data_IF_779393766907
#
_entry.id   IF_779393766907
#
_cell.length_a   1.000
_cell.length_b   1.000
_cell.length_c   1.000
_cell.angle_alpha   90.00
_cell.angle_beta   90.00
_cell.angle_gamma   90.00
#
_symmetry.space_group_name_H-M   'P 1'
#
loop_
_entity.id
_entity.type
_entity.pdbx_description
1 polymer ?
#
# COMPACT_ATOMS: atom_id res chain seq x y z
N UNK A 1 -101.50 26.35 -3.75
CA UNK A 1 -100.09 25.58 -4.01
C UNK A 1 -98.97 26.36 -5.18
N UNK A 2 -99.19 26.61 -5.69
CA UNK A 2 -98.23 27.52 -6.43
C UNK A 2 -97.61 28.72 -6.14
N UNK A 3 -98.74 29.75 -5.71
CA UNK A 3 -98.23 31.22 -4.96
C UNK A 3 -97.44 31.35 -3.46
N UNK A 4 -97.86 30.09 -2.71
CA UNK A 4 -97.06 29.96 -1.50
C UNK A 4 -95.19 29.64 -1.97
N UNK A 5 -95.47 28.59 -2.87
CA UNK A 5 -94.08 28.10 -3.33
C UNK A 5 -93.04 29.40 -4.08
N UNK A 6 -94.27 30.39 -5.00
CA UNK A 6 -93.61 31.63 -5.40
C UNK A 6 -92.96 32.28 -4.16
N UNK A 7 -93.36 32.59 -3.46
CA UNK A 7 -93.38 33.83 -2.06
C UNK A 7 -92.53 32.55 -1.30
N UNK A 8 -92.41 31.62 -0.96
CA UNK A 8 -90.88 31.16 -0.24
C UNK A 8 -89.93 31.31 -1.20
N UNK A 9 -89.55 30.79 -1.96
CA UNK A 9 -88.91 31.31 -3.31
C UNK A 9 -88.18 32.60 -3.33
N UNK A 10 -88.89 33.62 -3.75
CA UNK A 10 -88.61 34.87 -3.39
C UNK A 10 -88.25 35.48 -2.28
N UNK A 11 -88.51 35.31 -1.07
CA UNK A 11 -88.25 35.58 0.25
C UNK A 11 -86.80 34.62 1.06
N UNK A 12 -86.41 33.43 0.12
CA UNK A 12 -85.43 32.58 0.32
C UNK A 12 -84.29 33.08 -0.71
N UNK A 13 -84.14 33.50 -2.18
CA UNK A 13 -83.68 34.02 -2.82
C UNK A 13 -83.24 36.00 -2.43
N UNK A 14 -84.48 36.76 -1.81
CA UNK A 14 -84.03 37.95 -1.14
C UNK A 14 -82.76 37.83 0.22
N UNK A 15 -83.18 36.93 0.80
CA UNK A 15 -82.43 36.62 2.13
C UNK A 15 -80.93 36.58 1.55
N UNK A 16 -80.81 35.28 0.80
CA UNK A 16 -79.49 34.55 0.04
C UNK A 16 -78.72 35.33 -0.51
N UNK A 17 -79.46 36.82 -0.88
CA UNK A 17 -78.44 38.13 -2.19
C UNK A 17 -78.66 39.30 -1.27
N UNK A 18 -78.82 39.21 0.49
CA UNK A 18 -78.98 40.26 0.99
C UNK A 18 -80.14 41.33 0.73
N UNK A 19 -80.80 41.41 -0.30
CA UNK A 19 -81.80 42.07 -1.15
C UNK A 19 -83.45 42.21 -0.13
N UNK A 20 -83.55 43.01 0.15
CA UNK A 20 -84.88 44.11 0.54
C UNK A 20 -86.06 43.35 -0.25
N UNK A 21 -87.32 43.52 0.09
CA UNK A 21 -88.56 42.92 0.00
C UNK A 21 -88.62 43.31 -1.56
N UNK A 22 -88.66 42.19 -1.82
CA UNK A 22 -88.84 42.02 -3.39
C UNK A 22 -90.44 42.60 -3.54
N UNK A 23 -90.57 43.40 -4.93
CA UNK A 23 -91.83 43.57 -5.18
C UNK A 23 -92.73 42.16 -5.76
N UNK A 24 -93.72 42.30 -5.72
CA UNK A 24 -95.04 40.99 -5.88
C UNK A 24 -95.10 40.11 -4.91
N UNK A 25 -94.41 40.33 -3.70
CA UNK A 25 -94.47 39.59 -2.86
C UNK A 25 -95.77 39.55 -2.04
N UNK A 26 -96.87 40.13 -2.00
CA UNK A 26 -98.66 40.32 -1.91
C UNK A 26 -98.93 38.65 -2.32
N UNK A 27 -99.73 38.55 -1.23
CA UNK A 27 -100.76 37.16 -1.92
C UNK A 27 -101.85 37.70 -2.34
N UNK A 28 -101.71 37.16 -3.44
CA UNK A 28 -103.44 37.17 -4.26
C UNK A 28 -104.60 36.95 -3.81
N UNK A 29 -104.21 36.45 -2.70
CA UNK A 29 -105.61 35.97 -1.70
C UNK A 29 -105.77 37.57 -1.30
N UNK A 30 -105.21 38.38 -0.55
CA UNK A 30 -105.50 39.89 0.37
C UNK A 30 -105.94 40.61 -1.00
N UNK A 31 -105.55 40.81 -1.88
CA UNK A 31 -105.55 41.92 -3.22
C UNK A 31 -107.00 41.86 -4.16
N UNK A 32 -107.83 42.88 -4.52
CA UNK A 32 -108.66 42.74 -4.77
C UNK A 32 -108.57 42.15 -6.68
N UNK A 33 -109.71 41.88 -7.51
CA UNK A 33 -109.54 41.40 -8.63
C UNK A 33 -108.60 42.67 -9.60
N UNK A 34 -109.03 43.99 -9.65
CA UNK A 34 -108.50 44.42 -10.08
C UNK A 34 -106.83 44.93 -10.03
N UNK A 35 -106.44 44.86 -8.54
CA UNK A 35 -104.98 44.88 -8.54
C UNK A 35 -104.13 43.28 -9.08
N UNK A 36 -104.91 42.28 -9.09
CA UNK A 36 -103.74 41.53 -9.18
C UNK A 36 -103.06 41.43 -10.89
N UNK A 37 -103.61 42.17 -11.76
CA UNK A 37 -102.77 42.18 -12.87
C UNK A 37 -101.24 43.11 -12.64
N UNK A 38 -101.46 44.42 -11.95
CA UNK A 38 -100.28 44.78 -10.89
C UNK A 38 -99.47 43.98 -9.99
N UNK A 39 -99.93 43.49 -9.13
CA UNK A 39 -99.07 41.88 -8.78
C UNK A 39 -98.66 41.10 -9.62
N UNK A 40 -98.91 41.06 -10.68
CA UNK A 40 -98.66 39.86 -12.10
C UNK A 40 -97.78 40.49 -12.55
N UNK A 41 -97.40 41.98 -12.88
CA UNK A 41 -96.52 42.37 -13.70
C UNK A 41 -95.38 42.99 -12.68
N UNK A 42 -95.68 43.45 -11.14
CA UNK A 42 -94.43 43.12 -10.40
C UNK A 42 -93.73 42.03 -10.39
N UNK A 43 -94.39 40.48 -10.04
CA UNK A 43 -93.51 38.88 -10.30
C UNK A 43 -92.85 39.29 -10.96
N UNK A 44 -93.45 39.55 -12.12
CA UNK A 44 -92.77 39.22 -13.44
C UNK A 44 -91.33 39.90 -13.59
N UNK A 45 -91.54 41.50 -13.60
CA UNK A 45 -90.29 42.30 -13.16
C UNK A 45 -89.49 41.77 -12.29
N UNK A 46 -89.52 40.98 -11.39
CA UNK A 46 -88.79 40.66 -10.14
C UNK A 46 -87.75 39.02 -10.79
N UNK A 47 -88.76 38.59 -11.43
CA UNK A 47 -88.24 37.21 -12.21
C UNK A 47 -87.28 38.04 -12.92
N UNK A 48 -87.27 38.72 -13.93
CA UNK A 48 -86.47 39.11 -15.15
C UNK A 48 -85.12 39.94 -14.38
N UNK A 49 -85.73 40.94 -12.96
CA UNK A 49 -84.50 40.95 -12.43
C UNK A 49 -83.41 40.05 -11.73
N UNK A 50 -84.05 39.04 -11.18
CA UNK A 50 -83.00 38.03 -10.98
C UNK A 50 -82.40 37.19 -11.66
N UNK A 51 -82.99 36.87 -12.65
CA UNK A 51 -82.15 36.21 -13.90
C UNK A 51 -81.18 37.20 -14.80
N UNK A 52 -81.25 38.36 -14.44
CA UNK A 52 -80.25 39.16 -15.01
C UNK A 52 -79.08 38.86 -13.99
N UNK A 53 -79.81 39.49 -12.32
CA UNK A 53 -78.42 39.55 -11.33
C UNK A 53 -78.13 37.82 -11.48
N UNK A 54 -78.13 36.77 -11.55
CA UNK A 54 -78.06 35.22 -11.80
C UNK A 54 -76.73 34.94 -13.05
N UNK A 55 -77.39 35.45 -14.09
CA UNK A 55 -76.31 35.92 -15.25
C UNK A 55 -74.90 36.76 -15.03
N UNK A 56 -75.13 37.73 -14.47
CA UNK A 56 -73.97 38.81 -14.23
C UNK A 56 -73.20 37.93 -13.31
N UNK A 57 -73.86 36.95 -11.66
CA UNK A 57 -73.15 35.95 -10.87
C UNK A 57 -72.39 35.11 -11.95
N UNK A 58 -73.09 34.30 -12.31
CA UNK A 58 -72.28 33.52 -13.29
C UNK A 58 -71.16 34.11 -14.13
N UNK A 59 -71.50 35.12 -14.96
CA UNK A 59 -70.01 35.55 -15.51
C UNK A 59 -68.61 36.04 -14.66
N UNK A 60 -69.15 36.69 -13.68
CA UNK A 60 -68.39 37.39 -12.37
C UNK A 60 -67.67 35.63 -12.04
N UNK A 61 -68.67 34.67 -11.64
CA UNK A 61 -68.09 33.41 -11.14
C UNK A 61 -67.30 32.91 -11.92
N UNK A 62 -67.40 32.53 -13.66
CA UNK A 62 -66.77 31.73 -14.30
C UNK A 62 -65.51 32.79 -14.83
N UNK A 63 -65.38 34.18 -14.50
CA UNK A 63 -64.06 35.04 -14.75
C UNK A 63 -63.14 34.82 -13.95
N UNK A 64 -63.43 35.03 -12.62
CA UNK A 64 -62.89 34.20 -11.08
C UNK A 64 -61.86 32.98 -11.18
N UNK A 65 -63.02 31.81 -11.49
CA UNK A 65 -62.06 30.52 -12.01
C UNK A 65 -61.48 30.60 -13.08
N UNK A 66 -61.53 31.86 -14.10
CA UNK A 66 -60.43 31.62 -15.36
C UNK A 66 -59.18 32.46 -14.26
N UNK A 67 -59.77 33.54 -13.47
CA UNK A 67 -58.30 34.15 -12.72
C UNK A 67 -57.58 33.17 -11.87
N UNK A 68 -57.91 32.19 -11.27
CA UNK A 68 -57.69 31.41 -10.82
C UNK A 68 -56.69 30.43 -10.55
N UNK A 69 -56.96 30.21 -12.06
CA UNK A 69 -56.70 28.95 -12.73
C UNK A 69 -55.24 29.34 -13.44
N UNK A 70 -55.55 30.72 -14.32
CA UNK A 70 -53.97 31.26 -14.73
C UNK A 70 -52.85 31.57 -13.71
N UNK A 71 -53.61 32.19 -12.32
CA UNK A 71 -52.88 32.64 -11.33
C UNK A 71 -52.19 31.04 -10.95
N UNK A 72 -52.55 30.23 -10.95
CA UNK A 72 -52.25 29.14 -10.50
C UNK A 72 -50.93 28.12 -11.65
N UNK A 73 -51.57 28.60 -12.45
CA UNK A 73 -50.72 27.89 -13.51
C UNK A 73 -49.04 28.52 -13.87
N UNK A 74 -49.47 30.04 -13.75
CA UNK A 74 -48.04 30.74 -13.40
C UNK A 74 -47.12 30.44 -12.42
N UNK A 75 -48.11 30.33 -11.35
CA UNK A 75 -47.05 29.84 -9.78
C UNK A 75 -46.47 29.13 -9.98
N UNK A 76 -46.98 27.79 -10.40
CA UNK A 76 -46.61 26.56 -10.73
C UNK A 76 -45.57 26.42 -11.81
N UNK A 77 -45.36 27.14 -13.08
CA UNK A 77 -44.71 27.53 -14.01
C UNK A 77 -43.18 28.17 -13.62
N UNK A 78 -43.63 29.41 -12.40
CA UNK A 78 -42.45 29.77 -11.57
C UNK A 78 -41.54 28.58 -10.74
N UNK A 79 -42.05 27.93 -10.07
CA UNK A 79 -41.89 26.71 -8.94
C UNK A 79 -41.33 25.90 -9.88
N UNK A 80 -41.53 25.28 -11.07
CA UNK A 80 -41.10 24.54 -12.08
C UNK A 80 -39.50 25.11 -12.42
N UNK A 81 -39.69 26.44 -13.12
CA UNK A 81 -38.61 26.74 -13.66
C UNK A 81 -37.19 27.30 -12.19
N UNK A 82 -38.07 27.23 -11.34
CA UNK A 82 -36.92 27.51 -10.47
C UNK A 82 -35.98 25.96 -9.88
N UNK A 83 -37.17 24.77 -9.86
CA UNK A 83 -36.09 23.56 -9.58
C UNK A 83 -35.65 22.86 -11.09
N UNK A 84 -36.11 23.26 -11.77
CA UNK A 84 -35.25 23.15 -13.10
C UNK A 84 -33.71 23.96 -13.00
N UNK A 85 -33.88 25.42 -12.83
CA UNK A 85 -32.65 26.15 -12.61
C UNK A 85 -31.61 25.25 -11.77
N UNK A 86 -32.43 25.09 -10.40
CA UNK A 86 -31.42 24.36 -9.54
C UNK A 86 -30.91 22.54 -9.55
N UNK A 87 -32.04 22.24 -10.43
CA UNK A 87 -31.23 21.08 -10.96
C UNK A 87 -30.19 21.04 -12.17
N UNK A 88 -30.74 22.56 -13.04
CA UNK A 88 -29.03 22.48 -13.91
C UNK A 88 -27.87 23.06 -12.99
N UNK A 89 -27.99 23.53 -12.20
CA UNK A 89 -27.02 24.11 -11.44
C UNK A 89 -26.69 22.58 -10.62
N UNK A 90 -26.86 21.77 -10.05
CA UNK A 90 -26.44 20.62 -9.28
C UNK A 90 -25.84 19.89 -10.07
N UNK A 91 -26.70 19.75 -11.58
CA UNK A 91 -25.60 18.76 -12.34
C UNK A 91 -24.44 19.50 -13.49
N UNK A 92 -24.07 20.80 -13.21
CA UNK A 92 -22.92 21.32 -13.09
C UNK A 92 -21.83 20.73 -12.24
N UNK A 93 -22.55 21.22 -10.63
CA UNK A 93 -21.37 20.89 -9.91
C UNK A 93 -21.36 19.49 -9.66
N UNK A 94 -21.98 18.30 -10.07
CA UNK A 94 -21.60 17.22 -9.94
C UNK A 94 -20.58 16.72 -10.99
N UNK A 95 -20.86 17.39 -12.65
CA UNK A 95 -19.87 17.28 -13.00
C UNK A 95 -18.47 17.99 -13.02
N UNK A 96 -18.44 19.02 -12.76
CA UNK A 96 -17.14 19.55 -11.78
C UNK A 96 -16.13 18.48 -10.45
N UNK A 97 -17.13 18.36 -10.31
CA UNK A 97 -16.73 17.06 -8.83
C UNK A 97 -16.29 16.03 -9.26
N UNK A 98 -16.79 15.32 -10.66
CA UNK A 98 -16.39 14.23 -11.02
C UNK A 98 -15.16 14.19 -11.76
N UNK A 99 -15.09 15.35 -12.62
CA UNK A 99 -14.11 16.08 -13.14
C UNK A 99 -12.74 15.66 -12.36
N UNK A 100 -12.83 16.42 -11.03
CA UNK A 100 -12.00 16.54 -9.93
C UNK A 100 -11.48 15.60 -9.28
N UNK A 101 -12.02 14.36 -9.13
CA UNK A 101 -12.27 13.22 -8.68
C UNK A 101 -11.17 12.68 -9.66
N UNK A 102 -11.18 12.51 -10.99
CA UNK A 102 -10.59 12.06 -11.96
C UNK A 102 -9.33 12.26 -12.39
N UNK A 103 -9.00 13.45 -11.94
CA UNK A 103 -7.50 14.11 -11.68
C UNK A 103 -6.90 13.80 -10.53
N UNK A 104 -7.60 13.49 -9.78
CA UNK A 104 -7.28 13.38 -7.96
C UNK A 104 -6.79 11.81 -8.55
N UNK A 105 -7.59 10.75 -9.07
CA UNK A 105 -7.45 9.60 -9.24
C UNK A 105 -6.24 9.11 -10.42
N UNK A 106 -5.88 10.15 -10.83
CA UNK A 106 -4.03 9.97 -11.90
C UNK A 106 -3.15 10.35 -11.07
N UNK A 107 -3.72 11.72 -10.43
CA UNK A 107 -2.70 11.82 -9.76
C UNK A 107 -1.53 10.95 -9.04
N UNK A 108 -2.44 10.44 -8.45
CA UNK A 108 -2.55 9.12 -7.47
C UNK A 108 -2.16 7.83 -8.61
N UNK A 109 -2.75 7.86 -8.90
CA UNK A 109 -1.74 6.33 -10.08
C UNK A 109 0.00 7.23 -10.71
N UNK A 110 -0.02 8.18 -11.20
CA UNK A 110 1.35 8.60 -11.16
C UNK A 110 2.31 8.57 -9.71
N UNK A 111 1.87 8.79 -9.05
CA UNK A 111 2.67 9.00 -7.50
C UNK A 111 2.56 7.25 -7.50
N UNK A 112 1.66 6.68 -7.33
CA UNK A 112 1.98 5.05 -7.16
C UNK A 112 3.32 4.55 -8.20
N UNK A 113 2.89 4.63 -9.16
CA UNK A 113 3.84 4.71 -10.28
C UNK A 113 5.48 5.15 -10.40
N UNK A 114 5.71 6.16 -9.63
CA UNK A 114 6.69 6.72 -9.23
C UNK A 114 7.28 6.21 -8.03
N UNK A 115 6.66 5.89 -7.23
CA UNK A 115 7.29 5.71 -5.89
C UNK A 115 7.70 3.91 -6.35
N UNK A 116 7.15 3.42 -7.13
CA UNK A 116 7.24 1.92 -7.42
C UNK A 116 8.25 1.87 -7.98
N UNK A 117 8.69 2.60 -9.10
CA UNK A 117 9.90 2.86 -10.04
C UNK A 117 11.42 3.09 -9.31
N UNK A 118 11.08 4.37 -7.94
CA UNK A 118 11.87 4.36 -6.99
C UNK A 118 12.60 3.29 -6.39
N UNK A 119 11.48 2.72 -5.74
CA UNK A 119 11.87 0.98 -4.71
C UNK A 119 12.70 0.56 -5.65
N UNK A 120 12.14 -0.35 -6.89
CA UNK A 120 12.88 -0.58 -7.95
C UNK A 120 14.53 -0.13 -8.14
N UNK A 121 14.68 0.76 -8.20
CA UNK A 121 16.06 1.87 -8.52
C UNK A 121 16.93 1.91 -7.60
N UNK A 122 16.21 1.53 -6.08
CA UNK A 122 16.95 1.62 -4.78
C UNK A 122 17.46 0.24 -4.64
N UNK A 123 16.84 -0.29 -4.62
CA UNK A 123 16.71 -2.16 -4.42
C UNK A 123 18.16 -2.77 -5.53
N UNK A 124 17.99 -1.91 -6.76
CA UNK A 124 18.95 -2.46 -8.02
C UNK A 124 20.13 -1.70 -7.32
N UNK A 125 20.52 -1.08 -7.10
CA UNK A 125 21.19 0.28 -6.27
C UNK A 125 21.51 -0.93 -5.24
N UNK A 126 21.46 -1.38 -4.19
CA UNK A 126 21.50 -2.12 -3.24
C UNK A 126 22.45 -3.24 -3.42
N UNK A 127 21.51 -4.14 -4.53
CA UNK A 127 21.74 -5.60 -5.09
C UNK A 127 23.07 -5.06 -5.74
N UNK A 128 23.77 -4.23 -6.44
CA UNK A 128 25.44 -3.88 -6.82
C UNK A 128 25.96 -3.83 -6.13
N UNK A 129 24.91 -2.69 -5.10
CA UNK A 129 26.61 -2.38 -3.87
C UNK A 129 27.14 -3.56 -3.22
N UNK A 130 26.22 -4.75 -2.58
CA UNK A 130 26.47 -6.08 -2.32
C UNK A 130 26.86 -7.08 -2.88
N UNK A 131 26.80 -6.60 -4.67
CA UNK A 131 27.58 -7.68 -5.29
C UNK A 131 29.06 -7.27 -5.46
N UNK A 132 28.95 -6.05 -5.86
CA UNK A 132 30.63 -5.22 -5.72
C UNK A 132 31.26 -5.88 -4.58
N UNK A 133 30.91 -5.11 -3.36
CA UNK A 133 31.55 -5.90 -1.69
C UNK A 133 32.03 -7.59 -1.98
N UNK A 134 30.86 -8.24 -2.65
CA UNK A 134 30.87 -10.19 -2.09
C UNK A 134 32.41 -10.58 -3.33
N UNK A 135 32.54 -9.06 -4.63
CA UNK A 135 33.62 -9.40 -5.40
C UNK A 135 34.72 -9.12 -4.68
N UNK A 136 34.94 -7.92 -4.05
CA UNK A 136 36.18 -7.15 -3.40
C UNK A 136 36.71 -8.59 -2.42
N UNK A 137 35.46 -8.90 -1.77
CA UNK A 137 36.15 -10.24 -0.74
C UNK A 137 36.43 -11.27 -1.10
N UNK A 138 35.80 -11.96 -1.95
CA UNK A 138 36.30 -12.65 -3.06
C UNK A 138 37.99 -12.71 -3.48
N UNK A 139 37.95 -11.80 -4.17
CA UNK A 139 39.61 -11.27 -4.23
C UNK A 139 40.51 -11.20 -2.95
N UNK A 140 40.04 -10.83 -2.28
CA UNK A 140 40.74 -10.94 -1.10
C UNK A 140 41.22 -12.65 -0.34
N UNK A 141 40.22 -13.48 -0.37
CA UNK A 141 40.15 -14.62 0.11
C UNK A 141 40.53 -15.10 -0.98
N UNK A 142 41.14 -14.88 -1.84
CA UNK A 142 41.82 -16.30 -3.04
C UNK A 142 43.51 -15.08 -2.47
N UNK A 143 43.36 -14.20 -2.82
CA UNK A 143 44.63 -13.53 -2.32
C UNK A 143 45.25 -14.21 -1.18
N UNK A 144 44.68 -14.40 -0.23
CA UNK A 144 44.92 -14.73 1.37
C UNK A 144 45.08 -16.63 1.58
N UNK A 145 44.42 -17.24 0.46
CA UNK A 145 44.81 -18.20 0.22
C UNK A 145 45.72 -18.71 -0.81
N UNK A 146 46.85 -17.40 -1.59
CA UNK A 146 47.44 -17.69 -1.98
C UNK A 146 48.57 -17.56 -0.79
N UNK A 147 48.36 -16.42 -0.25
CA UNK A 147 49.63 -16.25 0.48
C UNK A 147 49.58 -17.53 1.89
N UNK A 148 48.71 -18.52 2.06
CA UNK A 148 48.80 -19.33 2.54
C UNK A 148 49.57 -20.50 2.15
N UNK A 149 49.00 -20.77 1.29
CA UNK A 149 49.75 -21.61 0.18
C UNK A 149 51.10 -21.63 0.04
N UNK A 150 51.62 -20.59 -0.41
CA UNK A 150 52.95 -19.92 0.18
C UNK A 150 53.84 -20.61 1.49
N UNK A 151 53.11 -20.17 2.24
CA UNK A 151 53.69 -20.46 3.45
C UNK A 151 54.02 -21.64 4.00
N UNK A 152 52.60 -22.64 3.54
CA UNK A 152 52.81 -23.67 3.72
C UNK A 152 53.79 -24.32 3.00
N UNK A 153 54.06 -24.35 1.97
CA UNK A 153 55.40 -24.31 1.39
C UNK A 153 56.63 -23.88 1.73
N UNK A 154 56.95 -23.29 2.19
CA UNK A 154 57.74 -22.74 2.95
C UNK A 154 57.97 -23.57 4.45
N UNK A 155 56.86 -23.83 5.25
CA UNK A 155 56.83 -24.45 6.44
C UNK A 155 57.45 -25.86 5.52
N UNK A 156 56.90 -26.97 4.83
CA UNK A 156 57.31 -28.05 3.81
C UNK A 156 59.05 -27.75 4.08
N UNK A 157 59.36 -26.65 3.41
CA UNK A 157 60.66 -26.97 2.86
C UNK A 157 61.50 -26.77 4.14
N UNK A 158 61.32 -25.72 4.82
CA UNK A 158 61.96 -25.73 6.14
C UNK A 158 62.21 -27.04 7.32
N UNK A 159 61.26 -27.46 7.39
CA UNK A 159 60.49 -29.19 7.84
C UNK A 159 61.66 -29.78 7.11
N UNK A 160 61.53 -29.92 5.88
CA UNK A 160 62.62 -30.44 5.36
C UNK A 160 63.94 -30.73 5.24
N UNK A 161 64.68 -29.53 5.47
CA UNK A 161 66.16 -28.75 5.82
C UNK A 161 65.92 -29.34 6.95
N UNK A 162 65.13 -29.29 8.13
CA UNK A 162 65.57 -29.58 9.01
C UNK A 162 65.54 -30.69 9.61
N UNK A 163 65.33 -31.99 9.01
CA UNK A 163 64.92 -33.35 8.66
C UNK A 163 66.98 -33.54 8.38
N UNK A 164 66.90 -32.96 6.94
CA UNK A 164 68.10 -33.90 6.09
C UNK A 164 69.16 -32.71 7.57
N UNK A 165 69.14 -32.18 8.71
CA UNK A 165 70.10 -31.30 9.20
C UNK A 165 70.30 -32.74 10.74
N UNK A 166 69.16 -33.09 10.38
CA UNK A 166 68.73 -33.71 12.20
C UNK A 166 69.88 -35.57 11.11
N UNK A 167 69.34 -35.94 10.42
CA UNK A 167 69.89 -37.28 9.78
C UNK A 167 71.80 -36.96 9.31
N UNK A 168 71.86 -35.69 8.57
CA UNK A 168 73.36 -35.52 8.91
C UNK A 168 73.88 -35.17 10.22
N UNK A 169 73.50 -34.60 11.52
CA UNK A 169 74.00 -34.91 12.57
C UNK A 169 74.17 -36.34 13.47
N UNK A 170 73.34 -36.87 13.08
CA UNK A 170 73.03 -38.46 13.64
C UNK A 170 74.69 -39.17 12.26
N UNK A 171 74.36 -38.94 11.49
CA UNK A 171 75.52 -39.62 10.84
C UNK A 171 76.76 -39.24 11.13
N UNK A 172 76.99 -38.37 11.63
CA UNK A 172 77.98 -37.49 12.20
C UNK A 172 78.65 -38.07 13.10
N UNK A 173 77.50 -38.10 14.31
CA UNK A 173 77.93 -38.28 15.55
C UNK A 173 78.37 -40.33 15.02
N UNK A 174 77.41 -40.67 14.31
CA UNK A 174 77.82 -42.42 14.04
C UNK A 174 78.78 -42.49 13.88
N UNK A 175 79.74 -41.39 12.45
CA UNK A 175 81.09 -41.25 12.44
C UNK A 175 82.38 -41.04 12.85
N UNK A 176 81.76 -40.35 13.93
CA UNK A 176 83.03 -40.21 15.19
C UNK A 176 83.01 -40.94 16.36
N UNK A 177 81.75 -41.45 16.14
CA UNK A 177 81.74 -42.85 17.35
C UNK A 177 82.47 -44.13 16.72
N UNK A 178 82.27 -44.45 15.02
CA UNK A 178 83.10 -45.54 14.37
C UNK A 178 84.42 -45.06 14.50
N UNK A 179 84.75 -43.83 14.22
CA UNK A 179 86.63 -43.03 14.46
C UNK A 179 87.26 -43.37 15.28
N UNK A 180 86.29 -43.28 16.57
CA UNK A 180 86.71 -43.40 17.90
C UNK A 180 86.89 -44.65 18.14
N UNK A 181 86.08 -45.77 17.68
CA UNK A 181 86.43 -46.94 17.75
C UNK A 181 87.59 -47.74 16.81
N UNK A 182 88.03 -47.42 16.01
CA UNK A 182 88.98 -47.75 15.17
C UNK A 182 90.15 -47.32 15.33
N UNK A 183 90.20 -46.15 16.09
CA UNK A 183 91.68 -45.65 16.89
C UNK A 183 91.40 -46.28 18.18
N UNK A 184 90.82 -46.83 18.65
CA UNK A 184 90.94 -47.64 19.98
C UNK A 184 91.26 -48.99 19.82
N UNK A 185 90.87 -49.44 18.85
CA UNK A 185 90.82 -50.48 18.09
C UNK A 185 92.59 -51.01 17.75
N UNK A 186 93.20 -50.04 17.06
CA UNK A 186 94.81 -49.56 16.60
C UNK A 186 95.64 -49.50 17.63
N UNK A 187 95.06 -48.60 18.83
CA UNK A 187 95.74 -48.53 20.25
C UNK A 187 95.55 -49.94 21.12
N UNK A 188 94.80 -50.92 20.75
CA UNK A 188 94.72 -52.40 21.55
C UNK A 188 95.44 -53.23 20.84
N UNK A 189 95.84 -52.41 18.89
CA UNK A 189 96.66 -53.75 18.09
C UNK A 189 98.07 -52.97 18.81
N UNK A 190 97.84 -51.91 18.43
CA UNK A 190 99.59 -51.34 18.94
C UNK A 190 100.06 -51.89 20.20
N UNK A 191 99.27 -52.00 21.36
CA UNK A 191 99.42 -52.27 22.86
C UNK A 191 99.79 -53.94 22.39
N UNK A 192 99.45 -55.01 21.86
CA UNK A 192 99.26 -56.33 21.60
C UNK A 192 100.79 -56.70 20.58
N UNK A 193 100.92 -55.50 19.29
CA UNK A 193 102.19 -55.79 19.09
C UNK A 193 103.51 -55.30 19.99
N UNK A 194 103.64 -54.68 21.17
CA UNK A 194 104.17 -53.84 22.34
C UNK A 194 104.46 -55.06 22.99
N UNK A 195 103.70 -55.87 23.66
CA UNK A 195 103.63 -56.68 24.34
C UNK A 195 104.07 -58.28 23.93
N UNK A 196 103.95 -58.43 22.65
CA UNK A 196 105.01 -59.41 21.52
C UNK A 196 106.10 -59.15 21.54
N UNK A 197 106.53 -57.92 21.58
CA UNK A 197 107.78 -57.06 21.44
C UNK A 197 108.61 -58.08 23.18
N UNK A 198 108.05 -57.61 23.98
CA UNK A 198 108.18 -57.81 25.21
C UNK A 198 108.77 -59.34 25.85
N UNK A 199 107.71 -59.92 24.92
CA UNK A 199 107.76 -61.45 25.29
C UNK A 199 108.36 -61.98 24.18
N UNK A 200 108.83 -61.40 23.42
CA UNK A 200 109.76 -62.18 22.14
C UNK A 200 111.54 -61.76 22.81
N UNK A 201 111.88 -60.19 23.50
CA UNK A 201 113.13 -59.81 24.26
C UNK A 201 112.87 -60.67 25.99
N UNK A 202 111.70 -61.51 26.59
CA UNK A 202 111.71 -62.33 27.65
C UNK A 202 112.45 -63.45 27.12
N UNK A 203 111.71 -64.22 26.00
CA UNK A 203 112.13 -65.31 26.00
C UNK A 203 113.32 -65.36 25.30
N UNK A 204 114.38 -64.10 24.48
CA UNK A 204 115.82 -63.94 24.22
C UNK A 204 116.27 -63.93 25.24
N UNK A 205 116.22 -63.32 26.50
CA UNK A 205 116.90 -63.27 27.57
C UNK A 205 116.78 -64.73 28.66
N UNK A 206 115.47 -65.42 28.41
CA UNK A 206 115.07 -66.88 29.04
C UNK A 206 116.71 -67.65 28.48
N UNK A 207 116.53 -67.09 26.74
CA UNK A 207 117.50 -68.37 26.17
C UNK A 207 118.83 -68.07 26.21
N UNK A 208 119.25 -67.09 26.78
CA UNK A 208 120.50 -66.76 27.39
C UNK A 208 120.87 -67.14 28.45
N UNK A 209 119.82 -67.00 29.22
CA UNK A 209 120.07 -67.81 30.91
C UNK A 209 120.40 -69.50 30.72
N UNK A 210 119.78 -69.88 29.87
CA UNK A 210 119.47 -71.28 29.50
C UNK A 210 120.94 -72.01 28.82
N UNK A 211 121.25 -70.94 27.57
CA UNK A 211 122.54 -71.43 27.44
C UNK A 211 123.89 -70.87 28.22
N UNK A 212 123.48 -69.75 28.95
CA UNK A 212 125.17 -69.67 29.84
C UNK A 212 125.47 -70.74 30.90
N UNK A 213 124.25 -71.50 31.27
CA UNK A 213 124.45 -72.95 32.05
C UNK A 213 125.23 -73.85 31.96
N UNK A 214 125.37 -74.09 30.49
CA UNK A 214 126.19 -75.42 29.80
C UNK A 214 127.26 -75.49 29.94
N UNK A 215 128.47 -74.36 30.15
CA UNK A 215 129.65 -73.77 30.25
C UNK A 215 129.62 -73.38 31.89
N UNK A 216 130.20 -74.35 32.65
CA UNK A 216 130.31 -74.90 34.05
C UNK A 216 130.59 -76.25 34.49
#
# INVERSE_FOLDING_TARGET
TSEECYLNLARSISNRLDLDRLPGQRSLIQVPKIERETVRKERQKTIELLSQRIEILKNQFQHKENLLTEALADAKGEQLDQFINELRSKETEIQLLRQSLDRTREALLNEQRSVAAFKKSREQRQRKAIQEKLKRKDYEIDTLKNQLEERDKKLQLLSDQTMKMRMQMVNQGSNRMFRAMRNAVNEIRMNKHSLASLLKQSLELIAYVLFGLTRL
#
